data_IF_436430727261
#
_entry.id   IF_436430727261
#
_cell.length_a   1.000
_cell.length_b   1.000
_cell.length_c   1.000
_cell.angle_alpha   90.00
_cell.angle_beta   90.00
_cell.angle_gamma   90.00
#
_symmetry.space_group_name_H-M   'P 1'
#
loop_
_entity.id
_entity.type
_entity.pdbx_description
1 polymer ?
#
# COMPACT_ATOMS: atom_id res chain seq x y z
N UNK A 1 7.32 -16.42 28.31
CA UNK A 1 6.07 -15.77 27.87
C UNK A 1 6.79 -14.24 27.52
N UNK A 2 6.79 -13.84 26.10
CA UNK A 2 6.92 -12.77 24.88
C UNK A 2 7.14 -13.31 23.84
N UNK A 3 6.60 -13.33 22.66
CA UNK A 3 6.28 -14.15 21.61
C UNK A 3 5.24 -13.28 20.63
N UNK A 4 4.42 -12.09 21.84
CA UNK A 4 3.82 -11.76 20.36
C UNK A 4 3.83 -10.44 20.62
N UNK A 5 4.56 -9.39 20.62
CA UNK A 5 5.03 -8.42 20.35
C UNK A 5 5.71 -8.25 18.95
N UNK A 6 5.65 -9.02 18.51
CA UNK A 6 6.83 -9.04 16.92
C UNK A 6 6.06 -10.04 16.28
N UNK A 7 5.12 -10.47 16.23
CA UNK A 7 4.19 -11.05 15.04
C UNK A 7 3.88 -9.67 13.98
N UNK A 8 4.62 -10.64 12.46
CA UNK A 8 3.79 -9.34 11.58
C UNK A 8 2.44 -8.76 11.51
N UNK A 9 1.58 -9.40 12.09
CA UNK A 9 0.37 -8.63 12.21
C UNK A 9 0.39 -7.58 13.28
N UNK A 10 1.01 -7.82 14.22
CA UNK A 10 1.24 -6.69 15.00
C UNK A 10 2.36 -5.30 14.49
N UNK A 11 3.42 -5.74 14.04
CA UNK A 11 3.93 -4.55 13.25
C UNK A 11 2.92 -4.05 12.22
N UNK A 12 2.01 -4.81 11.39
CA UNK A 12 1.28 -4.27 10.54
C UNK A 12 0.12 -2.84 11.38
N UNK A 13 -0.36 -3.59 12.71
CA UNK A 13 -1.10 -3.08 13.53
C UNK A 13 -0.37 -1.44 13.75
N UNK A 14 0.79 -1.78 14.24
CA UNK A 14 1.73 -0.27 14.84
C UNK A 14 1.92 0.63 13.77
N UNK A 15 1.95 0.30 12.20
CA UNK A 15 2.11 0.89 11.52
C UNK A 15 0.82 1.86 10.78
N UNK A 16 -0.64 1.10 11.61
CA UNK A 16 -1.60 1.46 10.91
C UNK A 16 -1.76 2.57 11.90
N UNK A 17 -1.56 2.60 13.23
CA UNK A 17 -1.85 3.64 14.51
C UNK A 17 -0.71 5.08 14.33
N UNK A 18 0.55 4.95 13.72
CA UNK A 18 1.22 5.80 13.64
C UNK A 18 1.00 7.03 12.85
N UNK A 19 0.15 6.88 12.15
CA UNK A 19 -0.36 7.63 11.17
C UNK A 19 -1.47 8.85 11.77
N UNK A 20 -2.64 7.88 12.04
CA UNK A 20 -3.75 8.24 12.98
C UNK A 20 -3.34 9.70 14.16
N UNK A 21 -2.78 8.65 14.68
CA UNK A 21 -2.77 9.76 16.31
C UNK A 21 -1.54 11.07 15.97
N UNK A 22 -0.84 11.03 14.83
CA UNK A 22 -0.04 12.25 14.12
C UNK A 22 -0.85 12.88 13.25
N UNK A 23 -2.11 12.70 13.06
CA UNK A 23 -3.21 13.47 11.78
C UNK A 23 -3.69 14.69 13.36
N UNK A 24 -3.65 14.42 14.08
CA UNK A 24 -4.26 15.17 15.35
C UNK A 24 -3.30 16.42 16.00
N UNK A 25 -1.78 16.07 15.17
CA UNK A 25 -0.54 16.47 15.94
C UNK A 25 -0.55 18.13 15.13
N UNK A 26 0.69 18.86 15.54
CA UNK A 26 1.31 19.56 15.14
C UNK A 26 2.43 19.49 13.61
N UNK A 27 1.88 20.08 12.72
CA UNK A 27 2.99 19.51 11.46
C UNK A 27 4.28 19.02 11.94
N UNK A 28 5.03 19.50 12.70
CA UNK A 28 6.73 18.77 13.37
C UNK A 28 6.10 17.48 13.41
N UNK A 29 4.65 17.14 14.79
CA UNK A 29 4.56 15.98 15.12
C UNK A 29 4.01 14.89 13.46
N UNK A 30 3.37 15.58 12.92
CA UNK A 30 3.06 15.01 11.32
C UNK A 30 4.35 14.74 10.45
N UNK A 31 5.43 15.28 10.69
CA UNK A 31 6.28 15.08 9.78
C UNK A 31 7.34 13.61 10.42
N UNK A 32 7.46 14.05 11.83
CA UNK A 32 8.24 12.69 12.77
C UNK A 32 7.25 11.31 12.77
N UNK A 33 6.38 11.65 12.45
CA UNK A 33 4.87 10.32 12.27
C UNK A 33 5.41 9.61 11.01
N UNK A 34 5.25 10.35 9.90
CA UNK A 34 5.77 10.35 8.36
C UNK A 34 7.44 9.22 8.30
N UNK A 35 7.96 9.90 8.63
CA UNK A 35 9.28 9.39 8.80
C UNK A 35 8.78 7.68 9.85
N UNK A 36 8.87 8.20 10.62
CA UNK A 36 8.78 6.54 11.53
C UNK A 36 7.74 5.55 11.22
N UNK A 37 6.86 6.13 10.23
CA UNK A 37 5.67 4.99 9.43
C UNK A 37 6.46 4.36 8.56
N UNK A 38 6.98 5.54 7.21
CA UNK A 38 7.85 5.21 6.37
C UNK A 38 9.10 4.09 7.04
N UNK A 39 9.54 4.27 7.96
CA UNK A 39 10.75 3.61 8.22
C UNK A 39 10.30 1.90 9.11
N UNK A 40 8.91 2.33 9.37
CA UNK A 40 8.61 1.20 9.77
C UNK A 40 7.88 0.10 9.18
N UNK A 41 7.28 0.75 7.91
CA UNK A 41 6.89 -0.11 6.68
C UNK A 41 8.23 -0.65 6.03
N UNK A 42 9.20 0.06 5.84
CA UNK A 42 10.48 -0.51 5.04
C UNK A 42 10.62 -1.92 5.99
N UNK A 43 10.96 -1.63 7.41
CA UNK A 43 11.42 -2.85 8.33
C UNK A 43 10.60 -3.79 8.28
N UNK A 44 9.18 -3.56 8.06
CA UNK A 44 8.39 -4.42 8.08
C UNK A 44 7.99 -5.14 6.68
N UNK A 45 7.95 -5.03 5.70
CA UNK A 45 8.10 -5.25 4.34
C UNK A 45 9.61 -6.32 4.28
N UNK A 46 10.64 -5.58 4.45
CA UNK A 46 12.26 -6.23 4.88
C UNK A 46 11.78 -7.73 5.39
N UNK A 47 11.59 -7.49 6.86
CA UNK A 47 11.45 -9.14 7.52
C UNK A 47 10.05 -9.86 7.23
N UNK A 48 9.09 -9.61 6.35
CA UNK A 48 8.16 -10.39 6.06
C UNK A 48 8.21 -11.10 5.30
N UNK A 49 7.94 -12.51 6.18
CA UNK A 49 7.79 -13.92 5.48
C UNK A 49 6.60 -14.37 5.13
N UNK A 50 6.41 -14.22 3.78
CA UNK A 50 4.86 -14.45 2.66
C UNK A 50 4.44 -15.42 3.23
N UNK A 51 5.14 -17.01 3.32
CA UNK A 51 4.95 -18.01 3.50
C UNK A 51 4.28 -18.43 4.64
N UNK A 52 5.07 -17.63 5.86
CA UNK A 52 4.38 -17.69 7.19
C UNK A 52 3.53 -17.18 7.68
N UNK A 53 3.23 -15.68 7.13
CA UNK A 53 2.13 -14.70 7.12
C UNK A 53 0.80 -15.53 6.74
N UNK A 54 0.80 -15.68 5.56
CA UNK A 54 -0.15 -16.61 4.32
C UNK A 54 -1.13 -17.82 5.26
N UNK A 55 0.07 -18.35 5.59
CA UNK A 55 -0.05 -20.16 5.95
C UNK A 55 -0.66 -19.68 7.23
N UNK A 56 -0.55 -18.92 7.78
CA UNK A 56 -0.89 -18.84 9.37
C UNK A 56 -2.46 -18.28 9.50
N UNK A 57 -3.20 -17.23 8.35
CA UNK A 57 -3.58 -16.85 8.71
C UNK A 57 -4.87 -16.55 7.74
N UNK A 58 -4.02 -17.04 6.47
CA UNK A 58 -4.94 -16.91 5.03
C UNK A 58 -5.25 -18.32 4.52
N UNK A 59 -4.40 -19.39 5.05
CA UNK A 59 -4.20 -20.72 4.78
C UNK A 59 -3.63 -21.47 3.75
N UNK A 60 -2.34 -22.01 3.54
CA UNK A 60 -1.73 -22.80 2.53
C UNK A 60 -2.13 -22.83 1.01
N UNK A 61 -3.35 -22.58 0.90
CA UNK A 61 -3.80 -22.73 -0.76
C UNK A 61 -3.17 -21.62 -1.07
N UNK A 62 -3.65 -19.86 -0.70
CA UNK A 62 -2.98 -18.52 -0.91
C UNK A 62 -1.59 -18.27 -0.89
N UNK A 63 -0.81 -19.33 0.61
CA UNK A 63 0.56 -19.24 0.60
C UNK A 63 1.26 -19.61 -0.59
N UNK A 64 0.56 -21.06 -1.01
CA UNK A 64 1.29 -21.84 -2.06
C UNK A 64 1.11 -21.03 -3.47
N UNK A 65 -0.02 -19.88 -3.70
CA UNK A 65 -0.25 -19.59 -4.72
C UNK A 65 0.64 -18.27 -4.87
N UNK A 66 1.54 -17.44 -4.12
CA UNK A 66 1.78 -16.31 -3.57
C UNK A 66 3.10 -16.88 -3.64
N UNK A 67 3.66 -18.41 -3.28
CA UNK A 67 5.24 -18.89 -3.38
C UNK A 67 5.57 -18.82 -4.83
N UNK A 68 4.76 -19.31 -5.79
CA UNK A 68 4.81 -19.91 -7.07
C UNK A 68 4.64 -18.55 -7.89
N UNK A 69 3.36 -17.53 -7.86
CA UNK A 69 3.28 -16.24 -8.64
C UNK A 69 3.41 -15.41 -8.02
N UNK A 70 4.21 -15.29 -7.00
CA UNK A 70 4.29 -13.69 -6.65
C UNK A 70 5.62 -13.67 -7.22
N UNK A 71 5.52 -11.91 -7.48
CA UNK A 71 6.77 -11.28 -8.43
C UNK A 71 8.07 -11.05 -7.13
N UNK A 72 8.04 -10.66 -6.27
CA UNK A 72 8.63 -10.46 -5.22
C UNK A 72 8.46 -8.96 -5.11
N UNK A 73 7.44 -7.98 -5.35
CA UNK A 73 7.13 -7.01 -5.17
C UNK A 73 5.79 -6.50 -4.35
N UNK A 74 6.68 -6.30 -3.40
CA UNK A 74 5.50 -5.62 -2.26
C UNK A 74 5.52 -3.96 -1.70
N UNK A 75 4.42 -3.47 -1.08
CA UNK A 75 3.91 -2.49 -0.95
C UNK A 75 3.38 -2.15 -0.08
N UNK A 76 3.49 -1.09 0.93
CA UNK A 76 2.46 -0.67 1.73
C UNK A 76 1.94 0.86 1.32
N UNK A 77 0.17 0.85 1.26
CA UNK A 77 -0.59 1.92 0.82
C UNK A 77 -1.08 2.86 2.09
N UNK A 78 -1.38 3.73 2.01
CA UNK A 78 -1.87 4.58 2.89
C UNK A 78 -1.96 5.97 2.45
N UNK A 79 -3.05 6.85 2.67
CA UNK A 79 -3.88 8.11 2.86
C UNK A 79 -3.18 9.18 3.49
N UNK A 80 -1.95 9.87 2.77
CA UNK A 80 -1.36 10.94 3.31
C UNK A 80 -2.22 11.85 3.92
N UNK A 81 -1.91 13.02 4.68
CA UNK A 81 -2.77 14.40 4.84
C UNK A 81 -2.67 15.19 4.30
N UNK A 82 -3.34 15.92 3.79
CA UNK A 82 -3.65 17.31 3.04
C UNK A 82 -2.34 18.14 2.87
N UNK A 83 -1.91 18.15 4.37
CA UNK A 83 -0.62 19.03 4.73
C UNK A 83 0.63 18.31 4.43
N UNK A 84 0.42 17.48 3.73
CA UNK A 84 2.07 16.95 3.33
C UNK A 84 1.98 17.31 1.40
N UNK A 85 3.26 17.19 1.52
CA UNK A 85 3.60 17.42 -0.34
C UNK A 85 4.20 16.73 -1.06
N UNK A 86 4.16 16.17 -1.99
CA UNK A 86 4.95 15.17 -3.12
C UNK A 86 6.35 15.00 -2.44
N UNK A 87 6.88 16.37 -2.07
CA UNK A 87 8.66 16.88 -1.78
C UNK A 87 9.04 16.00 -0.48
N UNK A 88 8.11 16.50 0.46
CA UNK A 88 7.83 16.00 1.81
C UNK A 88 7.85 14.22 2.01
N UNK A 89 6.73 14.03 0.71
CA UNK A 89 6.38 12.41 1.15
C UNK A 89 7.90 11.63 0.23
N UNK A 90 8.39 12.09 -0.70
CA UNK A 90 10.12 12.09 -1.48
C UNK A 90 11.17 11.68 -0.50
N UNK A 91 11.46 12.67 0.43
CA UNK A 91 12.09 13.08 1.20
C UNK A 91 12.29 12.05 2.15
N UNK A 92 10.68 11.91 3.17
CA UNK A 92 10.34 10.53 3.95
C UNK A 92 10.83 8.76 3.14
N UNK A 93 10.43 9.02 2.12
CA UNK A 93 10.38 7.58 2.30
C UNK A 93 12.00 6.78 1.14
N UNK A 94 12.70 8.27 0.91
CA UNK A 94 14.33 8.25 1.07
C UNK A 94 15.34 7.65 2.09
N UNK A 95 14.54 8.79 3.19
CA UNK A 95 15.28 8.84 4.56
C UNK A 95 14.75 7.39 5.20
N UNK A 96 13.44 6.34 4.82
CA UNK A 96 13.14 5.23 5.27
C UNK A 96 13.77 4.45 4.50
N UNK A 97 14.42 4.47 3.63
CA UNK A 97 15.33 3.07 2.44
C UNK A 97 14.83 3.16 1.29
N UNK A 98 13.72 3.66 1.09
CA UNK A 98 12.97 3.51 -0.06
C UNK A 98 13.49 4.76 -1.47
N UNK A 99 14.92 4.39 -1.76
CA UNK A 99 15.59 5.32 -2.34
C UNK A 99 16.06 5.14 -3.87
N UNK A 100 15.65 3.97 -4.35
CA UNK A 100 15.97 3.50 -5.47
C UNK A 100 14.68 4.20 -6.79
N UNK A 101 13.83 4.96 -6.93
CA UNK A 101 13.07 4.93 -7.31
C UNK A 101 11.67 6.09 -6.92
N UNK A 102 11.31 7.19 -7.62
CA UNK A 102 10.27 7.94 -6.93
C UNK A 102 9.19 7.97 -8.17
N UNK A 103 7.97 7.64 -8.18
CA UNK A 103 7.37 8.24 -9.52
C UNK A 103 5.61 8.78 -9.08
N UNK A 104 5.01 9.60 -9.72
CA UNK A 104 3.97 10.48 -9.34
C UNK A 104 3.08 10.31 -9.93
N UNK A 105 1.53 9.96 -10.13
CA UNK A 105 0.34 9.82 -11.21
C UNK A 105 -1.03 10.29 -10.36
N UNK A 106 -2.16 9.88 -10.99
CA UNK A 106 -3.14 9.96 -10.49
C UNK A 106 -3.88 8.69 -10.23
N UNK A 107 -4.56 8.64 -9.32
CA UNK A 107 -5.02 7.10 -8.56
C UNK A 107 -6.62 7.42 -9.22
N UNK A 108 -7.42 6.87 -9.68
CA UNK A 108 -8.50 7.15 -10.41
C UNK A 108 -9.26 6.01 -9.49
N UNK A 109 -8.96 5.00 -8.95
CA UNK A 109 -9.15 3.71 -8.17
C UNK A 109 -9.15 4.80 -6.54
N UNK A 110 -8.45 4.84 -5.94
CA UNK A 110 -8.25 5.78 -4.64
C UNK A 110 -9.18 7.57 -4.91
N UNK A 111 -9.25 7.86 -5.74
CA UNK A 111 -9.72 9.37 -6.28
C UNK A 111 -11.66 8.68 -5.81
N UNK A 112 -12.06 7.40 -6.36
CA UNK A 112 -12.90 6.69 -6.93
C UNK A 112 -13.73 6.42 -4.87
N UNK A 113 -12.85 5.84 -4.41
CA UNK A 113 -12.64 5.36 -2.83
C UNK A 113 -13.23 6.43 -2.15
N UNK A 114 -12.47 7.79 -2.33
CA UNK A 114 -12.65 8.39 -1.08
C UNK A 114 -13.97 9.61 -1.43
N UNK A 115 -14.24 9.23 -2.71
CA UNK A 115 -15.38 10.61 -3.17
C UNK A 115 -16.42 9.44 -2.61
N UNK A 116 -16.62 8.39 -2.83
CA UNK A 116 -17.47 7.63 -2.01
C UNK A 116 -17.55 7.70 -0.49
N UNK A 117 -16.71 7.05 0.38
CA UNK A 117 -16.36 7.90 1.26
C UNK A 117 -16.84 8.73 1.91
N UNK A 118 -16.77 10.63 1.68
CA UNK A 118 -17.02 11.84 1.75
C UNK A 118 -18.46 12.00 1.41
N UNK A 119 -18.69 10.96 0.61
CA UNK A 119 -20.35 11.05 -0.31
C UNK A 119 -20.12 12.67 -1.17
N UNK A 120 -18.91 12.49 -2.10
CA UNK A 120 -18.36 14.13 -3.01
C UNK A 120 -18.34 13.47 -4.09
N UNK A 121 -18.23 14.40 -5.54
CA UNK A 121 -18.96 13.69 -7.13
C UNK A 121 -17.62 13.94 -7.34
N UNK A 122 -16.10 14.24 -6.64
CA UNK A 122 -15.04 13.41 -7.31
C UNK A 122 -14.06 13.97 -6.31
N UNK A 123 -12.83 12.75 -5.81
CA UNK A 123 -11.60 13.26 -5.12
C UNK A 123 -10.83 13.33 -5.56
N UNK A 124 -10.12 14.45 -6.69
CA UNK A 124 -9.11 14.03 -7.18
C UNK A 124 -7.45 14.16 -6.35
N UNK A 125 -7.05 12.59 -6.63
CA UNK A 125 -5.77 11.57 -5.97
C UNK A 125 -4.93 11.65 -7.27
N UNK A 126 -3.82 12.55 -6.24
CA UNK A 126 -2.37 11.85 -6.48
C UNK A 126 -1.43 10.91 -5.92
N UNK A 127 -0.82 10.05 -6.54
CA UNK A 127 -0.26 8.75 -5.52
C UNK A 127 1.30 9.14 -6.01
N UNK A 128 1.83 9.02 -4.97
CA UNK A 128 3.65 8.79 -4.96
C UNK A 128 3.79 7.84 -4.58
N UNK A 129 4.63 6.53 -5.46
CA UNK A 129 5.25 5.58 -5.30
C UNK A 129 6.73 5.54 -5.54
N UNK A 130 7.33 5.28 -4.22
CA UNK A 130 8.71 5.07 -3.86
C UNK A 130 9.29 3.22 -3.78
N UNK A 131 10.16 3.35 -3.84
CA UNK A 131 10.76 1.62 -4.10
C UNK A 131 12.07 1.83 -3.55
N UNK A 132 12.31 0.69 -2.94
CA UNK A 132 13.58 0.18 -2.45
C UNK A 132 13.60 -1.41 -3.53
N UNK A 133 14.74 -1.47 -4.48
CA UNK A 133 15.58 -2.31 -5.33
C UNK A 133 16.44 -2.67 -5.51
N UNK A 134 17.07 -2.38 -4.37
CA UNK A 134 18.38 -2.95 -3.26
C UNK A 134 18.67 -4.18 -2.97
N UNK A 135 17.15 -4.92 -2.54
CA UNK A 135 17.01 -6.38 -2.53
C UNK A 135 17.01 -7.11 -3.52
N UNK A 136 17.74 -8.15 -3.45
CA UNK A 136 18.27 -9.45 -4.62
C UNK A 136 16.76 -10.24 -4.84
N UNK A 137 15.87 -10.87 -3.97
CA UNK A 137 14.94 -11.55 -3.81
C UNK A 137 13.45 -10.79 -4.28
N UNK A 138 13.17 -9.59 -3.85
CA UNK A 138 12.40 -8.42 -3.83
C UNK A 138 12.31 -7.46 -3.96
N UNK A 139 11.45 -6.62 -4.20
CA UNK A 139 11.10 -5.02 -4.17
C UNK A 139 10.38 -5.03 -3.18
N UNK A 140 10.49 -3.51 -2.51
CA UNK A 140 9.88 -3.21 -1.19
C UNK A 140 9.19 -1.53 -1.66
N UNK A 141 7.90 -1.02 -1.57
CA UNK A 141 7.13 -0.19 -1.79
C UNK A 141 6.37 0.39 -0.86
N UNK A 142 6.77 1.86 -1.29
CA UNK A 142 5.74 3.12 -0.10
C UNK A 142 4.99 3.51 -1.38
N UNK A 143 3.26 3.77 -0.78
CA UNK A 143 2.50 4.63 -2.10
C UNK A 143 1.63 5.44 -1.04
N UNK A 144 1.76 6.99 -1.15
CA UNK A 144 1.01 7.56 -0.61
C UNK A 144 0.22 8.69 -1.53
N UNK A 145 -1.15 8.21 -0.86
CA UNK A 145 -2.36 8.99 -1.48
C UNK A 145 -2.58 10.40 -1.32
N UNK A 146 -2.43 10.95 -1.78
CA UNK A 146 -2.57 12.65 -1.75
C UNK A 146 -4.00 13.26 -2.25
N UNK A 147 -4.61 13.24 -1.27
CA UNK A 147 -6.35 13.55 -1.92
C UNK A 147 -6.48 15.17 -2.31
N UNK A 148 -7.20 15.87 -3.06
CA UNK A 148 -7.12 17.22 -3.22
C UNK A 148 -8.19 17.61 -2.55
N UNK A 149 -8.01 17.75 -1.31
CA UNK A 149 -9.53 17.68 -0.45
C UNK A 149 -9.40 19.31 0.93
N UNK A 150 -10.08 19.00 1.80
CA UNK A 150 -10.43 19.90 3.01
C UNK A 150 -8.82 19.08 3.94
N UNK A 151 -8.38 19.72 4.77
CA UNK A 151 -7.45 19.13 6.10
C UNK A 151 -8.67 18.27 7.04
N UNK A 152 -9.65 18.46 7.45
CA UNK A 152 -10.42 18.03 7.80
C UNK A 152 -11.01 16.46 7.62
N UNK A 153 -11.39 16.55 6.38
CA UNK A 153 -11.69 15.35 5.51
C UNK A 153 -10.09 14.53 5.60
N UNK A 154 -9.27 14.83 5.16
CA UNK A 154 -7.99 13.73 4.98
C UNK A 154 -7.60 13.45 6.25
N UNK A 155 -7.91 13.79 7.41
CA UNK A 155 -7.82 13.90 8.99
C UNK A 155 -8.36 12.56 8.91
N UNK A 156 -9.82 12.99 8.48
CA UNK A 156 -10.78 11.31 8.84
C UNK A 156 -10.42 10.25 8.43
N UNK A 157 -9.75 10.33 7.50
CA UNK A 157 -9.40 9.46 5.98
C UNK A 157 -8.28 8.70 6.68
N UNK A 158 -7.25 9.06 7.47
CA UNK A 158 -6.22 8.96 7.80
C UNK A 158 -6.60 8.74 9.22
N UNK A 159 -7.14 8.62 9.93
CA UNK A 159 -7.53 8.20 11.37
C UNK A 159 -8.20 6.92 10.86
N UNK A 160 -9.70 6.94 10.12
CA UNK A 160 -10.35 5.91 9.92
C UNK A 160 -9.12 4.50 8.87
N UNK A 161 -8.42 5.12 8.47
CA UNK A 161 -7.23 3.56 7.47
C UNK A 161 -7.71 3.58 6.35
N UNK A 162 -9.01 4.99 6.32
CA UNK A 162 -9.34 4.04 4.69
C UNK A 162 -7.68 4.62 3.45
N UNK A 163 -8.11 3.43 2.37
CA UNK A 163 -6.65 3.34 1.75
C UNK A 163 -5.71 2.34 2.01
N UNK A 164 -6.02 2.13 3.30
CA UNK A 164 -4.59 1.43 3.80
C UNK A 164 -4.22 0.06 3.48
N UNK A 165 -3.17 -0.44 2.62
CA UNK A 165 -3.26 -1.87 2.17
C UNK A 165 -2.11 -2.52 1.90
N UNK A 166 -1.87 -3.83 2.21
CA UNK A 166 -0.27 -4.72 1.94
C UNK A 166 -0.85 -5.11 0.55
N UNK A 167 -0.06 -4.48 -0.20
CA UNK A 167 0.18 -5.05 -1.75
C UNK A 167 1.32 -5.95 -2.05
N UNK A 168 0.57 -6.97 -3.17
CA UNK A 168 1.80 -7.94 -3.71
C UNK A 168 1.57 -7.79 -5.19
N UNK A 169 2.74 -8.01 -5.64
CA UNK A 169 2.71 -8.42 -7.16
C UNK A 169 2.62 -9.59 -7.72
N UNK A 170 1.56 -10.08 -8.58
CA UNK A 170 1.99 -11.20 -9.22
C UNK A 170 1.99 -11.34 -10.55
N UNK A 171 2.24 -12.66 -11.00
CA UNK A 171 2.88 -12.75 -12.56
C UNK A 171 2.05 -12.84 -13.65
N UNK A 172 1.02 -13.07 -13.34
CA UNK A 172 -0.20 -13.75 -14.14
C UNK A 172 -1.85 -12.80 -13.58
N UNK A 173 -2.60 -12.20 -14.79
CA UNK A 173 -4.15 -11.75 -14.48
C UNK A 173 -4.68 -12.84 -13.81
N UNK A 174 -4.36 -14.14 -14.17
CA UNK A 174 -5.09 -15.41 -13.44
C UNK A 174 -4.91 -15.50 -12.04
N UNK A 175 -3.51 -15.50 -11.61
CA UNK A 175 -3.32 -15.75 -10.30
C UNK A 175 -3.71 -14.43 -9.05
N UNK A 176 -3.94 -13.32 -9.81
CA UNK A 176 -4.69 -12.10 -9.31
C UNK A 176 -6.17 -12.48 -8.73
N UNK A 177 -6.54 -12.81 -9.57
CA UNK A 177 -8.18 -13.61 -9.75
C UNK A 177 -8.10 -14.79 -8.67
N UNK A 178 -7.14 -15.69 -9.01
CA UNK A 178 -7.29 -17.01 -8.30
C UNK A 178 -7.13 -16.56 -6.51
N UNK A 179 -6.10 -15.72 -6.38
CA UNK A 179 -5.80 -14.90 -4.77
C UNK A 179 -6.88 -13.87 -4.60
N UNK A 180 -8.00 -13.42 -5.28
CA UNK A 180 -8.75 -12.80 -4.87
C UNK A 180 -9.80 -13.94 -4.76
N UNK A 181 -10.44 -14.92 -5.09
CA UNK A 181 -10.85 -16.30 -4.79
C UNK A 181 -10.53 -16.72 -3.27
N UNK A 182 -9.33 -17.25 -3.50
CA UNK A 182 -9.01 -17.26 -2.53
C UNK A 182 -9.03 -16.65 -0.77
N UNK A 183 -8.88 -15.19 -0.65
CA UNK A 183 -9.63 -14.34 0.11
C UNK A 183 -10.87 -14.85 0.37
N UNK A 184 -11.36 -14.79 -0.85
CA UNK A 184 -13.09 -14.76 -0.74
C UNK A 184 -13.46 -16.00 0.07
N UNK A 185 -12.80 -17.11 0.02
CA UNK A 185 -12.80 -18.54 0.37
C UNK A 185 -12.71 -18.10 2.45
N UNK A 186 -11.43 -17.67 2.28
CA UNK A 186 -10.65 -17.11 3.98
C UNK A 186 -11.53 -16.08 4.51
N UNK A 187 -12.64 -15.49 3.74
CA UNK A 187 -13.81 -15.12 4.62
C UNK A 187 -13.41 -13.12 4.37
N UNK A 188 -12.60 -12.68 3.35
CA UNK A 188 -12.36 -11.09 2.99
C UNK A 188 -13.94 -10.97 1.98
N UNK A 189 -14.02 -10.02 1.47
CA UNK A 189 -14.91 -9.47 0.43
C UNK A 189 -13.74 -8.46 -0.53
N UNK A 190 -14.44 -8.22 -1.64
CA UNK A 190 -14.71 -7.31 -2.43
C UNK A 190 -15.25 -5.60 -2.35
N UNK A 191 -14.04 -4.70 -1.85
CA UNK A 191 -14.63 -3.52 -1.42
C UNK A 191 -15.71 -3.05 -2.17
N UNK A 192 -16.60 -2.27 -1.42
CA UNK A 192 -17.86 -1.83 -2.30
C UNK A 192 -17.44 -0.93 -3.27
N UNK A 193 -17.23 -0.07 -3.31
CA UNK A 193 -16.37 1.23 -4.10
C UNK A 193 -15.94 0.08 -4.85
N UNK A 194 -15.48 -0.78 -5.42
CA UNK A 194 -15.66 -1.92 -6.62
C UNK A 194 -16.71 -1.96 -7.15
N UNK A 195 -17.48 -2.32 -6.32
CA UNK A 195 -19.16 -3.36 -6.49
C UNK A 195 -18.37 -4.46 -7.12
N UNK A 196 -17.58 -4.87 -6.52
CA UNK A 196 -17.19 -7.02 -6.91
C UNK A 196 -16.26 -6.85 -8.15
N UNK A 197 -15.85 -5.67 -8.99
CA UNK A 197 -15.02 -5.20 -9.81
C UNK A 197 -13.71 -4.99 -9.66
N UNK A 198 -12.66 -6.15 -10.62
CA UNK A 198 -11.35 -5.83 -10.50
C UNK A 198 -11.16 -4.20 -10.69
N UNK A 199 -10.13 -3.40 -10.13
CA UNK A 199 -9.87 -1.85 -10.89
C UNK A 199 -9.08 -2.33 -12.18
N UNK A 200 -9.42 -2.05 -13.40
CA UNK A 200 -8.55 -2.22 -14.25
C UNK A 200 -8.01 -0.09 -14.53
N UNK A 201 -6.55 0.01 -14.55
CA UNK A 201 -5.78 1.19 -15.02
C UNK A 201 -5.71 0.42 -16.55
N UNK A 202 -6.49 1.11 -17.39
CA UNK A 202 -6.13 0.80 -18.73
C UNK A 202 -5.27 1.33 -19.33
N UNK A 203 -4.85 2.65 -18.65
CA UNK A 203 -3.30 3.01 -19.28
C UNK A 203 -2.00 2.19 -19.19
N UNK A 204 -2.08 1.82 -18.21
CA UNK A 204 -0.90 0.97 -17.31
C UNK A 204 -1.09 -0.38 -17.86
N UNK A 205 -1.74 -1.40 -18.44
CA UNK A 205 -2.55 -2.46 -18.24
C UNK A 205 -2.14 -3.42 -17.16
N UNK A 206 -2.23 -2.61 -16.14
CA UNK A 206 -2.30 -3.40 -14.76
C UNK A 206 -3.80 -3.59 -14.04
N UNK A 207 -3.67 -4.69 -13.80
CA UNK A 207 -5.02 -5.47 -12.93
C UNK A 207 -5.31 -5.14 -11.94
N UNK A 208 -5.45 -4.69 -11.02
CA UNK A 208 -5.57 -4.79 -9.46
C UNK A 208 -6.99 -5.03 -8.74
N UNK A 209 -6.54 -5.88 -7.51
CA UNK A 209 -7.93 -6.28 -6.52
C UNK A 209 -7.29 -6.19 -5.45
N UNK A 210 -8.86 -5.83 -4.60
CA UNK A 210 -8.69 -5.25 -3.28
C UNK A 210 -9.28 -6.53 -2.85
N UNK A 211 -9.22 -6.89 -1.68
CA UNK A 211 -9.74 -7.50 -0.70
C UNK A 211 -9.75 -7.62 0.75
N UNK A 212 -10.80 -6.89 1.55
CA UNK A 212 -11.34 -6.25 2.45
C UNK A 212 -11.57 -7.60 3.79
N UNK A 213 -10.91 -7.87 4.96
CA UNK A 213 -11.23 -8.63 5.72
C UNK A 213 -11.01 -8.47 7.23
N UNK A 214 -10.80 -8.99 7.99
CA UNK A 214 -10.39 -9.22 9.48
C UNK A 214 -9.46 -10.35 9.75
N UNK A 215 -8.58 -9.52 10.12
CA UNK A 215 -7.40 -10.84 10.39
C UNK A 215 -6.78 -10.42 11.76
N UNK A 216 -7.55 -11.15 12.48
CA UNK A 216 -7.54 -11.14 14.69
C UNK A 216 -8.38 -10.20 14.80
N UNK A 217 -9.29 -10.28 14.15
CA UNK A 217 -10.62 -9.47 14.25
C UNK A 217 -10.25 -7.74 14.05
N UNK A 218 -9.41 -7.78 13.23
CA UNK A 218 -9.20 -6.39 12.89
C UNK A 218 -9.01 -6.34 11.32
N UNK A 219 -9.44 -4.71 10.94
CA UNK A 219 -9.82 -4.31 9.62
C UNK A 219 -7.75 -4.85 8.67
N UNK A 220 -7.90 -5.67 7.67
CA UNK A 220 -6.81 -5.83 6.93
C UNK A 220 -7.24 -5.92 5.15
N UNK A 221 -6.91 -4.72 4.25
CA UNK A 221 -7.38 -4.84 3.25
C UNK A 221 -6.05 -5.14 2.44
N UNK A 222 -5.73 -6.20 1.89
CA UNK A 222 -4.95 -6.97 0.39
C UNK A 222 -5.07 -6.23 -0.62
N UNK A 223 -4.13 -5.86 -1.11
CA UNK A 223 -3.92 -5.70 -2.80
C UNK A 223 -3.51 -6.74 -3.83
N UNK A 224 -3.97 -7.15 -4.98
CA UNK A 224 -2.63 -8.01 -5.58
C UNK A 224 -3.26 -7.86 -7.07
N UNK A 225 -2.02 -7.20 -7.74
CA UNK A 225 -1.88 -6.93 -8.99
C UNK A 225 -0.73 -7.54 -9.72
N UNK A 226 -1.33 -7.31 -11.16
CA UNK A 226 -0.43 -7.62 -12.18
C UNK A 226 -0.09 -6.43 -13.07
N UNK A 227 0.99 -6.25 -13.48
CA UNK A 227 1.79 -5.06 -14.46
C UNK A 227 2.07 -5.84 -15.71
N UNK A 228 1.99 -5.88 -16.51
CA UNK A 228 2.20 -6.07 -17.84
C UNK A 228 2.98 -5.78 -18.25
N UNK A 229 4.10 -5.08 -17.83
CA UNK A 229 4.63 -4.03 -18.20
C UNK A 229 5.79 -3.76 -16.80
N UNK A 230 5.56 -4.18 -15.71
CA UNK A 230 6.46 -4.10 -14.98
C UNK A 230 7.43 -5.04 -14.41
N UNK A 231 8.70 -5.27 -15.46
CA UNK A 231 9.94 -5.30 -15.38
C UNK A 231 10.29 -4.44 -14.10
N UNK A 232 10.97 -4.22 -13.44
CA UNK A 232 11.82 -3.06 -12.67
C UNK A 232 11.82 -2.44 -13.79
N UNK A 233 11.62 -0.85 -13.40
CA UNK A 233 12.14 -0.50 -14.89
C UNK A 233 13.41 -0.04 -13.92
N UNK A 234 14.46 -0.91 -15.14
CA UNK A 234 15.93 -0.65 -14.27
C UNK A 234 16.22 0.84 -14.61
N UNK A 235 16.64 1.19 -12.99
CA UNK A 235 16.57 2.60 -12.46
C UNK A 235 17.37 3.48 -13.57
N UNK A 236 16.64 4.31 -14.47
CA UNK A 236 17.32 5.54 -15.51
C UNK A 236 18.30 5.78 -14.81
N UNK A 237 19.01 6.05 -14.25
CA UNK A 237 20.07 6.78 -13.38
C UNK A 237 19.32 8.26 -14.25
N UNK A 238 18.32 8.97 -13.08
CA UNK A 238 18.76 10.44 -13.73
C UNK A 238 19.63 11.12 -13.08
N UNK A 239 20.77 11.89 -13.64
CA UNK A 239 21.94 12.70 -13.09
C UNK A 239 21.17 13.56 -11.64
N UNK A 240 21.33 14.14 -10.48
CA UNK A 240 21.20 14.88 -9.70
C UNK A 240 20.09 16.20 -10.43
N UNK A 241 18.75 15.98 -10.77
CA UNK A 241 17.97 16.86 -10.69
C UNK A 241 16.71 16.18 -10.49
N UNK A 242 15.71 16.22 -9.77
CA UNK A 242 14.47 15.83 -9.62
C UNK A 242 13.73 15.91 -10.80
N UNK A 243 13.60 15.18 -11.32
CA UNK A 243 12.53 15.46 -13.10
C UNK A 243 11.10 14.82 -12.81
N UNK A 244 9.80 15.54 -12.07
CA UNK A 244 8.31 14.78 -12.02
C UNK A 244 7.88 14.43 -13.66
N UNK A 245 7.94 13.56 -13.89
CA UNK A 245 7.27 13.13 -14.70
C UNK A 245 5.95 13.18 -14.72
#
# INVERSE_FOLDING_TARGET
MSTHLHSPVSQFRRLNGLLAEAALGSPQKLRQALVKHAIEAHNFLSSLDLNEFFQEHLGSELAGLLAQEGTGHLHIGFVAPTECTVELLAETAQKAGFNSAVSTFASEVMARELALSSNQADVPTTILKAFDLSLADRSLGLEAFLPNTSVAESKNWVQSGVGRHLGLGLQSRNAVCEAQKLCTQAGFHAPSFLKGKPAVNQAEDILVVYSDGLLEGRPLRLEFYHAASERPARAVQVGSGFRVV
#
